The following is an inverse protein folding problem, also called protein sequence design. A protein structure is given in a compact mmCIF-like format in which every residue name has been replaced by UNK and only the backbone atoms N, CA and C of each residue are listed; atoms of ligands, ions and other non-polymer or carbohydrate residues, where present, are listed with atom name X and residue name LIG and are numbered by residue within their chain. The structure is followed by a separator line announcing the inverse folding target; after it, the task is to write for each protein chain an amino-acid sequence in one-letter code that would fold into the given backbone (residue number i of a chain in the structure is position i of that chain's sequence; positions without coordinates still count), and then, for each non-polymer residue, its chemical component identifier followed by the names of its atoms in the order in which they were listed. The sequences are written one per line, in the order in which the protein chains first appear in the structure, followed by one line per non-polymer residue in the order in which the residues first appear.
data_IF_662596406311
#
_entry.id   IF_662596406311
#
_cell.length_a   1.000
_cell.length_b   1.000
_cell.length_c   1.000
_cell.angle_alpha   90.00
_cell.angle_beta   90.00
_cell.angle_gamma   90.00
#
_symmetry.space_group_name_H-M   'P 1'
#
loop_
_entity.id
_entity.type
_entity.pdbx_description
1 polymer ?
#
# COMPACT_ATOMS: atom_id res chain seq x y z
N UNK A 1 25.99 -13.51 12.55
CA UNK A 1 25.85 -13.43 11.21
C UNK A 1 23.98 -12.38 11.66
N UNK A 2 23.20 -11.57 11.32
CA UNK A 2 22.46 -10.58 12.15
C UNK A 2 21.75 -10.98 10.17
N UNK A 3 20.72 -11.79 10.68
CA UNK A 3 19.58 -11.63 9.29
C UNK A 3 19.08 -10.53 8.75
N UNK A 4 19.24 -9.92 7.72
CA UNK A 4 18.68 -8.80 7.00
C UNK A 4 17.18 -8.81 7.26
N UNK A 5 16.23 -8.75 8.12
CA UNK A 5 15.21 -8.21 8.31
C UNK A 5 14.67 -7.14 6.88
N UNK A 6 14.31 -7.70 5.75
CA UNK A 6 13.66 -7.01 5.16
C UNK A 6 12.54 -6.42 5.75
N UNK A 7 12.45 -5.45 6.11
CA UNK A 7 10.98 -4.26 7.11
C UNK A 7 10.09 -3.93 5.81
N UNK A 8 9.37 -4.35 5.90
CA UNK A 8 8.19 -4.02 4.78
C UNK A 8 8.23 -2.30 4.58
N UNK A 9 8.62 -1.87 3.71
CA UNK A 9 8.59 -0.60 3.31
C UNK A 9 8.15 -0.45 2.47
N UNK A 10 7.33 1.06 2.70
CA UNK A 10 6.32 1.21 1.33
C UNK A 10 7.05 2.83 1.01
N UNK A 11 7.31 3.86 -0.16
CA UNK A 11 7.38 4.84 -0.78
C UNK A 11 6.98 5.44 -1.91
N UNK A 12 6.54 7.03 -1.32
CA UNK A 12 5.77 7.40 -2.33
C UNK A 12 6.43 8.76 -2.62
N UNK A 13 6.81 8.95 -4.11
CA UNK A 13 7.83 10.19 -4.46
C UNK A 13 6.78 11.17 -5.11
N UNK A 14 6.55 12.79 -4.69
CA UNK A 14 5.61 13.43 -5.31
C UNK A 14 6.54 14.27 -5.81
N UNK A 15 5.88 15.56 -5.93
CA UNK A 15 6.49 17.39 -6.42
C UNK A 15 7.20 18.05 -5.56
N UNK A 16 6.69 17.94 -4.07
CA UNK A 16 7.12 18.21 -3.35
C UNK A 16 8.01 18.13 -2.14
N UNK A 17 8.02 16.04 -2.42
CA UNK A 17 8.75 15.62 -1.29
C UNK A 17 8.38 14.22 -1.56
N UNK A 18 8.87 13.75 -0.54
CA UNK A 18 8.77 11.54 -0.37
C UNK A 18 8.38 11.67 0.98
N UNK A 19 7.66 10.15 1.14
CA UNK A 19 6.75 9.81 1.88
C UNK A 19 7.68 7.95 1.70
N UNK A 20 8.08 7.88 3.19
CA UNK A 20 8.64 6.50 3.57
C UNK A 20 7.74 5.83 4.77
N UNK A 21 7.03 4.38 4.30
CA UNK A 21 6.33 4.03 5.59
C UNK A 21 7.09 3.17 5.77
N UNK A 22 7.62 2.91 7.23
CA UNK A 22 7.93 1.54 7.68
C UNK A 22 7.01 0.82 8.65
N UNK A 23 6.36 -0.22 8.00
CA UNK A 23 5.27 -0.83 8.62
C UNK A 23 5.71 -2.18 10.10
N UNK A 24 7.10 -2.18 10.19
CA UNK A 24 7.50 -2.73 11.11
C UNK A 24 7.83 -2.18 12.44
N UNK A 25 7.95 -0.77 12.05
CA UNK A 25 8.56 0.23 12.84
C UNK A 25 7.42 1.00 13.47
N UNK A 26 6.10 0.91 12.57
CA UNK A 26 5.06 1.38 13.03
C UNK A 26 5.14 3.47 12.71
N UNK A 27 6.07 3.42 11.61
CA UNK A 27 6.78 5.07 11.71
C UNK A 27 6.29 5.24 9.94
N UNK A 28 6.05 6.29 10.12
CA UNK A 28 5.79 7.34 8.52
C UNK A 28 6.93 8.88 8.40
N UNK A 29 7.82 8.34 7.39
CA UNK A 29 8.58 9.66 7.48
C UNK A 29 8.44 10.42 6.24
N UNK A 30 7.86 11.87 6.27
CA UNK A 30 8.11 12.74 5.82
C UNK A 30 8.75 13.92 4.96
N UNK A 31 9.47 13.51 4.35
CA UNK A 31 10.64 14.41 3.49
C UNK A 31 10.10 15.39 2.42
N UNK A 32 10.19 16.55 3.30
CA UNK A 32 10.12 17.96 2.17
C UNK A 32 11.42 17.93 1.22
N UNK A 33 11.59 18.01 -0.31
CA UNK A 33 12.21 18.43 -1.23
C UNK A 33 12.48 19.66 -0.92
N UNK A 34 11.91 21.10 -0.74
CA UNK A 34 12.34 21.93 -0.88
C UNK A 34 12.82 22.75 0.68
N UNK A 35 12.57 22.10 1.66
CA UNK A 35 13.63 22.83 2.49
C UNK A 35 14.25 21.91 3.10
N UNK A 36 14.26 20.49 3.15
CA UNK A 36 14.93 19.27 3.58
C UNK A 36 14.65 19.36 4.57
N UNK A 37 13.32 19.22 5.25
CA UNK A 37 12.74 18.73 6.93
C UNK A 37 12.17 17.56 6.60
N UNK A 38 12.38 16.90 7.75
CA UNK A 38 12.08 15.50 7.83
C UNK A 38 11.32 15.58 8.79
N UNK A 39 10.12 15.07 8.90
CA UNK A 39 9.05 14.98 10.08
C UNK A 39 9.02 13.44 9.94
N UNK A 40 8.69 12.75 10.91
CA UNK A 40 8.47 11.30 11.80
C UNK A 40 7.16 11.13 12.24
N UNK A 41 6.59 10.74 12.03
CA UNK A 41 5.33 10.11 12.50
C UNK A 41 5.39 8.90 13.02
N UNK A 42 4.80 8.77 14.64
CA UNK A 42 4.84 7.24 14.87
C UNK A 42 3.04 7.03 14.77
N UNK A 43 2.80 6.27 14.22
CA UNK A 43 1.51 5.55 14.47
C UNK A 43 1.53 4.93 15.70
N UNK A 44 0.51 5.03 16.72
CA UNK A 44 -0.09 3.92 17.72
C UNK A 44 -0.55 2.54 17.34
N UNK A 45 0.14 1.70 18.34
CA UNK A 45 -0.04 0.44 18.28
C UNK A 45 -1.48 0.10 17.70
N UNK A 46 -1.76 -1.15 16.78
CA UNK A 46 -3.33 -1.44 16.55
C UNK A 46 -4.00 -2.01 18.09
N UNK A 47 -5.30 -1.28 18.54
CA UNK A 47 -5.51 -1.35 19.66
C UNK A 47 -6.10 -3.24 19.63
N UNK A 48 -5.41 -4.02 18.58
CA UNK A 48 -6.13 -5.17 18.75
C UNK A 48 -4.74 -6.19 18.42
N UNK A 49 -4.84 -7.13 18.63
CA UNK A 49 -3.84 -8.46 18.29
C UNK A 49 -3.76 -8.13 16.81
N UNK A 50 -2.31 -8.27 16.00
CA UNK A 50 -2.26 -8.36 14.82
C UNK A 50 -2.08 -9.77 14.94
N UNK A 51 -3.18 -10.81 14.25
CA UNK A 51 -3.25 -11.93 13.70
C UNK A 51 -3.29 -12.17 12.37
N UNK A 52 -1.48 -13.07 11.96
CA UNK A 52 -1.19 -12.68 10.46
C UNK A 52 -0.53 -11.19 10.30
N UNK A 53 -1.38 -10.75 9.13
CA UNK A 53 -1.22 -9.06 8.53
C UNK A 53 -1.66 -8.39 9.09
N UNK A 54 -1.21 -6.98 9.04
CA UNK A 54 -1.18 -5.79 9.49
C UNK A 54 -2.43 -5.17 8.77
N UNK A 55 -3.66 -5.05 9.63
CA UNK A 55 -4.95 -4.37 8.67
C UNK A 55 -6.13 -5.64 8.49
N UNK A 56 -5.69 -6.80 8.67
CA UNK A 56 -6.73 -7.32 8.49
C UNK A 56 -7.95 -7.72 9.36
N UNK A 57 -7.60 -6.44 10.82
CA UNK A 57 -9.14 -6.66 11.58
C UNK A 57 -9.95 -5.27 10.78
N UNK A 58 -9.10 -4.66 10.42
CA UNK A 58 -9.81 -3.54 10.11
C UNK A 58 -10.28 -3.91 8.56
N UNK A 59 -9.80 -4.63 7.91
CA UNK A 59 -10.56 -4.58 6.79
C UNK A 59 -11.71 -5.61 6.86
N UNK A 60 -11.27 -6.38 7.54
CA UNK A 60 -12.69 -6.94 8.08
C UNK A 60 -14.28 -6.43 8.82
N UNK A 61 -13.53 -5.54 9.75
CA UNK A 61 -14.51 -4.81 10.23
C UNK A 61 -15.19 -2.93 8.96
N UNK A 62 -14.00 -2.75 8.14
CA UNK A 62 -14.77 -2.08 7.05
C UNK A 62 -15.76 -2.64 5.99
N UNK A 63 -15.59 -4.29 6.06
CA UNK A 63 -16.36 -4.86 4.84
C UNK A 63 -17.45 -5.33 5.73
N UNK A 64 -18.01 -5.33 6.74
CA UNK A 64 -18.83 -5.62 7.76
C UNK A 64 -19.81 -4.36 7.44
N UNK A 65 -19.81 -2.92 7.75
CA UNK A 65 -19.65 -1.49 7.70
C UNK A 65 -20.01 -1.38 6.53
N UNK A 66 -19.20 -1.80 5.36
CA UNK A 66 -20.09 -1.51 3.95
C UNK A 66 -21.13 -2.14 3.69
N UNK A 67 -21.64 -3.72 4.11
CA UNK A 67 -22.31 -4.26 4.11
C UNK A 67 -24.07 -3.48 4.54
N UNK A 68 -23.35 -3.09 5.87
CA UNK A 68 -24.88 -2.46 6.63
C UNK A 68 -25.12 -1.37 6.35
N UNK A 69 -24.19 -0.51 5.68
CA UNK A 69 -24.68 1.00 5.27
C UNK A 69 -24.71 0.88 3.70
N UNK A 70 -25.00 0.14 3.10
CA UNK A 70 -24.80 0.08 1.76
C UNK A 70 -23.39 0.91 0.86
N UNK A 71 -22.69 1.61 1.55
CA UNK A 71 -21.40 1.98 0.96
C UNK A 71 -20.53 1.15 0.61
N UNK A 72 -19.91 1.25 -0.68
CA UNK A 72 -18.84 0.96 -0.92
C UNK A 72 -17.29 -0.15 -0.34
N UNK A 73 -16.65 -0.95 -0.33
CA UNK A 73 -16.23 -1.16 0.57
C UNK A 73 -14.62 -0.70 -0.22
N UNK A 74 -13.62 -0.28 0.91
CA UNK A 74 -12.11 0.11 0.63
C UNK A 74 -11.98 -0.93 -0.30
N UNK A 75 -11.29 -1.90 -0.30
CA UNK A 75 -11.28 -1.81 -1.42
C UNK A 75 -11.97 -2.60 -2.34
N UNK A 76 -12.68 -2.26 -3.66
CA UNK A 76 -13.43 -2.53 -4.38
C UNK A 76 -13.44 -3.66 -5.34
N UNK A 77 -14.21 -4.29 -6.29
CA UNK A 77 -14.12 -4.97 -7.18
C UNK A 77 -13.14 -4.19 -8.29
N UNK A 78 -12.91 -3.24 -8.82
CA UNK A 78 -12.66 -2.33 -9.62
C UNK A 78 -10.67 -2.49 -9.52
N UNK A 79 -10.68 -1.62 -7.76
CA UNK A 79 -9.25 -1.34 -7.40
C UNK A 79 -8.82 -3.26 -7.48
N UNK A 80 -9.32 -4.21 -7.08
CA UNK A 80 -9.24 -5.62 -7.03
C UNK A 80 -8.51 -5.75 -8.17
N UNK A 81 -9.42 -5.54 -9.46
CA UNK A 81 -8.78 -5.75 -11.18
C UNK A 81 -7.83 -5.24 -11.38
N UNK A 82 -7.71 -4.05 -11.20
CA UNK A 82 -6.51 -3.52 -11.14
C UNK A 82 -5.12 -3.90 -10.86
N UNK A 83 -5.59 -4.20 -9.38
CA UNK A 83 -3.93 -4.96 -8.56
C UNK A 83 -3.77 -5.80 -9.40
N UNK A 84 -4.57 -7.00 -9.92
CA UNK A 84 -4.07 -7.86 -10.83
C UNK A 84 -3.64 -7.86 -12.02
N UNK A 85 -4.31 -6.70 -12.51
CA UNK A 85 -3.37 -6.73 -14.04
C UNK A 85 -2.30 -6.08 -13.67
N UNK A 86 -1.57 -4.90 -13.01
CA UNK A 86 -0.61 -4.33 -12.57
C UNK A 86 0.80 -5.94 -12.36
N UNK A 87 0.04 -6.39 -10.98
CA UNK A 87 1.00 -7.56 -10.59
C UNK A 87 1.28 -8.82 -12.17
N UNK A 88 0.18 -8.96 -12.77
CA UNK A 88 0.76 -9.76 -14.32
C UNK A 88 1.40 -9.38 -15.16
N UNK A 89 0.98 -8.01 -15.25
CA UNK A 89 1.81 -6.94 -16.16
C UNK A 89 3.56 -6.70 -15.93
N UNK A 90 4.01 -6.59 -14.11
CA UNK A 90 5.63 -6.46 -13.97
C UNK A 90 5.83 -7.75 -13.89
N UNK A 91 5.00 -9.17 -14.08
CA UNK A 91 5.45 -10.25 -14.41
C UNK A 91 5.66 -10.96 -15.74
N UNK A 92 5.34 -10.04 -16.44
CA UNK A 92 5.79 -10.49 -18.01
C UNK A 92 6.89 -9.48 -17.88
N UNK A 93 6.73 -8.44 -17.23
CA UNK A 93 7.88 -7.17 -17.67
C UNK A 93 9.17 -7.75 -17.39
N UNK A 94 8.92 -8.49 -15.79
CA UNK A 94 10.46 -9.48 -15.17
C UNK A 94 11.12 -10.13 -16.69
N UNK A 95 10.00 -11.47 -17.54
CA UNK A 95 10.39 -12.26 -18.10
C UNK A 95 11.19 -11.96 -19.33
N UNK A 96 10.52 -10.58 -19.73
CA UNK A 96 11.18 -10.00 -21.40
C UNK A 96 12.01 -8.73 -21.49
N UNK A 97 12.04 -8.50 -20.04
CA UNK A 97 13.38 -7.36 -20.01
C UNK A 97 12.99 -6.17 -20.71
N UNK A 98 11.48 -5.90 -20.51
CA UNK A 98 11.27 -4.84 -21.71
C UNK A 98 9.55 -4.47 -20.22
N UNK A 99 9.12 -2.73 -20.24
CA UNK A 99 8.05 -2.57 -20.20
C UNK A 99 7.19 -2.94 -20.61
N UNK A 100 5.33 -3.65 -19.72
CA UNK A 100 4.52 -3.91 -20.20
C UNK A 100 3.31 -2.75 -20.23
N UNK A 101 2.97 -2.64 -20.66
CA UNK A 101 2.11 -1.37 -20.67
C UNK A 101 0.41 -2.12 -20.37
N UNK A 102 -0.24 -1.24 -18.78
CA UNK A 102 -1.23 -1.38 -18.30
C UNK A 102 -2.31 -0.63 -19.23
N UNK A 103 -2.78 -2.05 -20.36
CA UNK A 103 -4.28 -1.07 -21.23
C UNK A 103 -5.14 -0.97 -20.41
N UNK A 104 -5.86 -0.03 -20.20
CA UNK A 104 -7.16 0.21 -19.48
C UNK A 104 -8.15 -0.82 -20.11
N UNK A 105 -9.42 -1.09 -19.40
CA UNK A 105 -10.49 -2.09 -19.76
C UNK A 105 -11.54 -1.16 -20.58
N UNK A 106 -11.71 -1.54 -21.86
CA UNK A 106 -12.58 -0.24 -22.76
C UNK A 106 -13.49 -0.52 -22.44
N UNK A 107 -14.01 -1.05 -21.16
CA UNK A 107 -15.67 -1.75 -20.64
C UNK A 107 -16.06 -0.24 -20.21
N UNK A 108 -16.93 0.40 -20.73
CA UNK A 108 -17.67 0.93 -19.79
C UNK A 108 -18.37 1.16 -18.25
#
# INVERSE_FOLDING_TARGET
MGQAHFGDRIGAVGETGRLDASLDQNEITVIDSQTGNVTVHKTPPSGHPIYGFSGTYEQHVSFIESIRTGQPPLPDGESGRLAVAASLAAAESLKRGQPVPLTPDPRP
#
